data_IF_246079210325
#
_entry.id   IF_246079210325
#
_cell.length_a   1.000
_cell.length_b   1.000
_cell.length_c   1.000
_cell.angle_alpha   90.00
_cell.angle_beta   90.00
_cell.angle_gamma   90.00
#
_symmetry.space_group_name_H-M   'P 1'
#
loop_
_entity.id
_entity.type
_entity.pdbx_description
1 polymer ?
#
# COMPACT_ATOMS: atom_id res chain seq x y z
N UNK A 1 -38.14 23.02 -34.04
CA UNK A 1 -37.14 23.73 -32.89
C UNK A 1 -37.85 22.74 -31.67
N UNK A 2 -38.36 21.43 -31.72
CA UNK A 2 -38.71 20.82 -30.27
C UNK A 2 -37.71 19.30 -30.50
N UNK A 3 -36.82 19.04 -31.23
CA UNK A 3 -35.89 17.94 -30.79
C UNK A 3 -34.61 18.60 -30.19
N UNK A 4 -34.11 20.02 -30.64
CA UNK A 4 -32.92 20.30 -29.54
C UNK A 4 -33.09 20.47 -28.10
N UNK A 5 -34.38 20.78 -27.66
CA UNK A 5 -34.53 20.59 -26.07
C UNK A 5 -34.68 19.52 -25.57
N UNK A 6 -35.25 18.44 -26.10
CA UNK A 6 -35.24 16.76 -25.67
C UNK A 6 -33.49 16.53 -25.90
N UNK A 7 -32.65 16.72 -26.77
CA UNK A 7 -31.31 16.25 -26.67
C UNK A 7 -30.79 16.51 -25.41
N UNK A 8 -30.95 18.31 -25.44
CA UNK A 8 -30.39 18.95 -23.98
C UNK A 8 -30.68 18.23 -22.41
N UNK A 9 -32.50 18.06 -22.05
CA UNK A 9 -32.38 17.08 -21.67
C UNK A 9 -32.08 15.50 -21.02
N UNK A 10 -32.12 14.91 -22.36
CA UNK A 10 -30.75 13.78 -22.47
C UNK A 10 -29.43 13.63 -21.51
N UNK A 11 -28.73 14.97 -22.38
CA UNK A 11 -27.43 14.77 -21.84
C UNK A 11 -27.21 14.99 -20.76
N UNK A 12 -28.50 16.03 -19.88
CA UNK A 12 -28.30 16.37 -18.09
C UNK A 12 -28.52 15.20 -17.33
N UNK A 13 -29.23 14.11 -17.83
CA UNK A 13 -29.72 13.16 -17.07
C UNK A 13 -28.62 11.81 -17.45
N UNK A 14 -27.44 11.87 -17.92
CA UNK A 14 -26.35 11.00 -17.67
C UNK A 14 -25.23 11.46 -16.96
N UNK A 15 -25.20 12.66 -16.50
CA UNK A 15 -24.66 13.10 -15.28
C UNK A 15 -24.89 12.69 -13.99
N UNK A 16 -26.56 12.08 -13.82
CA UNK A 16 -26.38 12.18 -12.62
C UNK A 16 -26.11 10.58 -11.62
N UNK A 17 -25.10 10.09 -12.14
CA UNK A 17 -24.65 8.60 -12.25
C UNK A 17 -23.42 8.82 -11.73
N UNK A 18 -22.80 10.31 -11.28
CA UNK A 18 -21.75 10.09 -10.25
C UNK A 18 -21.71 9.43 -8.99
N UNK A 19 -21.66 8.34 -9.06
CA UNK A 19 -21.75 8.21 -7.38
C UNK A 19 -21.30 8.61 -6.48
N UNK A 20 -21.88 9.25 -5.21
CA UNK A 20 -20.52 10.10 -4.60
C UNK A 20 -20.12 8.91 -3.43
N UNK A 21 -18.73 8.89 -4.09
CA UNK A 21 -17.77 7.61 -3.25
C UNK A 21 -17.82 8.02 -2.17
N UNK A 22 -18.06 8.32 -1.18
CA UNK A 22 -18.38 8.47 0.27
C UNK A 22 -16.78 8.40 0.93
N UNK A 23 -16.13 9.48 0.73
CA UNK A 23 -15.00 9.79 1.34
C UNK A 23 -14.59 9.20 2.55
N UNK A 24 -15.51 8.48 3.13
CA UNK A 24 -14.96 7.36 4.55
C UNK A 24 -14.97 6.49 4.10
N UNK A 25 -14.89 5.63 2.83
CA UNK A 25 -14.91 4.75 2.30
C UNK A 25 -12.93 4.47 1.66
N UNK A 26 -12.55 5.91 1.55
CA UNK A 26 -11.21 6.20 1.33
C UNK A 26 -10.40 5.91 2.38
N UNK A 27 -10.31 5.07 2.89
CA UNK A 27 -9.85 5.11 4.20
C UNK A 27 -9.20 3.22 3.99
N UNK A 28 -7.78 3.00 4.97
CA UNK A 28 -7.22 1.44 5.09
C UNK A 28 -8.09 0.58 5.31
N UNK A 29 -8.73 -0.16 4.76
CA UNK A 29 -9.24 -1.54 5.22
C UNK A 29 -8.97 -2.20 6.48
N UNK A 30 -9.35 -2.36 7.34
CA UNK A 30 -8.86 -3.12 8.47
C UNK A 30 -8.47 -4.77 8.34
N UNK A 31 -7.12 -5.16 8.43
CA UNK A 31 -6.93 -6.59 8.36
C UNK A 31 -7.53 -7.56 9.11
N UNK A 32 -8.42 -8.26 9.07
CA UNK A 32 -9.27 -8.60 9.91
C UNK A 32 -8.41 -10.02 10.60
N UNK A 33 -8.72 -10.40 12.01
CA UNK A 33 -8.16 -11.44 12.55
C UNK A 33 -7.67 -12.61 11.67
N UNK A 34 -7.59 -13.19 11.60
CA UNK A 34 -7.30 -14.37 10.95
C UNK A 34 -7.15 -14.56 9.43
N UNK A 35 -7.08 -13.19 9.04
CA UNK A 35 -6.07 -13.12 7.56
C UNK A 35 -5.04 -12.70 7.59
N UNK A 36 -4.41 -13.02 6.49
CA UNK A 36 -2.78 -12.66 5.74
C UNK A 36 -2.92 -11.49 5.08
N UNK A 37 -2.30 -10.17 5.26
CA UNK A 37 -2.54 -9.34 4.48
C UNK A 37 -1.27 -10.08 3.71
N UNK A 38 -1.14 -9.98 2.18
CA UNK A 38 0.82 -10.31 1.55
C UNK A 38 0.19 -8.92 0.83
N UNK A 39 1.48 -8.91 -0.03
CA UNK A 39 1.58 -8.08 -1.18
C UNK A 39 3.33 -7.88 -1.26
N UNK A 40 3.88 -7.28 -2.18
CA UNK A 40 4.65 -6.67 -2.99
C UNK A 40 4.89 -5.01 -3.15
N UNK A 41 6.08 -4.64 -2.80
CA UNK A 41 6.11 -3.02 -2.49
C UNK A 41 7.70 -3.03 -3.21
N UNK A 42 7.05 -1.18 -3.81
CA UNK A 42 8.66 -0.85 -4.22
C UNK A 42 8.68 0.51 -3.42
N UNK A 43 10.18 0.79 -2.47
CA UNK A 43 9.97 1.72 -2.14
C UNK A 43 11.43 2.91 -2.45
N UNK A 44 10.80 3.84 -2.54
CA UNK A 44 11.80 5.01 -2.82
C UNK A 44 12.27 5.73 -1.34
N UNK A 45 14.21 5.87 -1.28
CA UNK A 45 14.07 5.95 -0.17
C UNK A 45 15.41 7.57 -0.45
N UNK A 46 14.54 8.31 -0.16
CA UNK A 46 15.64 9.89 -0.54
C UNK A 46 16.79 9.69 0.40
N UNK A 47 18.12 10.02 0.49
CA UNK A 47 19.21 10.56 1.26
C UNK A 47 19.99 11.62 0.85
N UNK A 48 20.24 12.51 1.93
CA UNK A 48 20.85 12.96 1.61
C UNK A 48 21.87 12.50 1.17
N UNK A 49 22.94 13.36 0.26
CA UNK A 49 23.94 13.15 -0.59
C UNK A 49 24.25 12.39 -1.55
N UNK A 50 22.76 11.81 -2.43
CA UNK A 50 22.52 10.72 -3.36
C UNK A 50 21.79 11.67 -3.89
N UNK A 51 22.28 11.59 -5.26
CA UNK A 51 21.62 12.56 -6.37
C UNK A 51 20.15 11.47 -7.14
N UNK A 52 19.97 10.49 -6.86
CA UNK A 52 19.15 9.48 -7.10
C UNK A 52 18.47 8.99 -5.51
N UNK A 53 16.62 8.47 -5.89
CA UNK A 53 16.52 7.87 -4.24
C UNK A 53 16.99 6.21 -4.55
N UNK A 54 17.28 5.79 -3.40
CA UNK A 54 17.58 4.02 -3.11
C UNK A 54 16.35 3.46 -3.27
N UNK A 55 16.23 2.97 -4.79
CA UNK A 55 14.71 1.94 -4.85
C UNK A 55 15.32 0.45 -4.12
N UNK A 56 14.63 -0.02 -3.51
CA UNK A 56 14.17 -1.50 -2.83
C UNK A 56 12.99 -2.27 -3.32
N UNK A 57 13.29 -2.89 -3.34
CA UNK A 57 11.97 -4.25 -3.73
C UNK A 57 11.71 -5.06 -2.77
N UNK A 58 10.89 -5.97 -3.02
CA UNK A 58 10.41 -7.04 -2.01
C UNK A 58 8.92 -7.46 -1.75
N UNK A 59 8.54 -7.75 -0.92
CA UNK A 59 7.24 -8.33 -0.27
C UNK A 59 7.38 -8.95 1.40
N UNK A 60 5.96 -8.39 1.52
CA UNK A 60 5.76 -8.38 2.74
C UNK A 60 4.58 -9.61 3.32
N UNK A 61 4.57 -9.93 4.38
CA UNK A 61 3.60 -10.44 5.07
C UNK A 61 2.69 -10.14 6.58
N UNK A 62 1.69 -9.56 6.90
CA UNK A 62 1.27 -9.06 8.01
C UNK A 62 -0.22 -10.27 8.51
N UNK A 63 0.46 -10.89 9.36
CA UNK A 63 -0.35 -11.82 10.50
C UNK A 63 -0.83 -10.91 11.82
N UNK A 64 -2.45 -10.18 11.57
CA UNK A 64 -2.78 -9.72 12.92
C UNK A 64 -2.39 -10.39 14.20
N UNK A 65 -2.26 -11.31 14.14
CA UNK A 65 -1.90 -11.90 15.80
C UNK A 65 -0.98 -12.47 15.50
N UNK A 66 0.34 -12.40 14.75
CA UNK A 66 1.50 -12.74 14.89
C UNK A 66 2.67 -11.86 14.88
N UNK A 67 2.04 -10.49 13.79
CA UNK A 67 3.16 -9.04 13.39
C UNK A 67 3.36 -9.35 12.14
N UNK A 68 4.61 -8.49 11.34
CA UNK A 68 4.79 -8.26 10.29
C UNK A 68 5.99 -8.97 9.83
N UNK A 69 6.51 -9.40 9.08
CA UNK A 69 7.85 -10.04 7.99
C UNK A 69 7.63 -9.09 6.88
N UNK A 70 8.97 -8.80 6.48
CA UNK A 70 9.07 -7.68 5.47
C UNK A 70 10.52 -7.83 5.15
N UNK A 71 10.45 -8.60 3.30
CA UNK A 71 12.02 -8.90 3.15
C UNK A 71 12.15 -7.77 1.94
N UNK A 72 12.97 -7.41 1.76
CA UNK A 72 13.99 -6.75 0.59
C UNK A 72 14.69 -7.80 -0.40
N UNK A 73 14.35 -7.75 -1.09
CA UNK A 73 15.60 -8.44 -2.36
C UNK A 73 16.34 -7.61 -3.01
N UNK A 74 15.88 -6.88 -3.79
CA UNK A 74 16.91 -5.79 -4.27
C UNK A 74 16.78 -4.27 -2.89
N UNK A 75 17.99 -3.88 -3.60
CA UNK A 75 19.48 -4.29 -4.18
C UNK A 75 20.19 -4.42 -3.21
N UNK A 76 20.04 -4.64 -1.61
CA UNK A 76 20.48 -5.40 -0.59
C UNK A 76 19.58 -6.44 0.34
N UNK A 77 19.97 -7.42 0.13
CA UNK A 77 18.81 -8.71 0.59
C UNK A 77 18.45 -8.41 2.41
N UNK A 78 17.51 -8.12 2.98
CA UNK A 78 17.63 -8.04 4.19
C UNK A 78 15.76 -8.49 4.47
N UNK A 79 16.07 -8.73 5.85
CA UNK A 79 14.29 -8.94 6.62
C UNK A 79 14.14 -7.96 7.65
N UNK A 80 13.00 -7.68 7.83
CA UNK A 80 12.96 -7.13 8.96
C UNK A 80 11.37 -7.89 9.76
N UNK A 81 11.45 -8.50 10.65
CA UNK A 81 10.14 -8.80 11.66
C UNK A 81 10.07 -8.23 12.57
N UNK A 82 9.35 -7.40 12.69
CA UNK A 82 7.97 -7.14 14.05
C UNK A 82 7.16 -7.73 14.46
N UNK A 83 7.43 -7.82 15.87
CA UNK A 83 6.52 -8.99 16.83
C UNK A 83 6.06 -8.02 18.09
N UNK A 84 5.04 -8.39 18.79
CA UNK A 84 5.06 -7.50 20.19
C UNK A 84 5.83 -8.02 21.32
N UNK A 85 7.12 -9.03 20.86
CA UNK A 85 8.22 -9.35 21.58
C UNK A 85 9.37 -8.24 21.24
N UNK A 86 9.30 -7.44 19.76
CA UNK A 86 10.38 -5.98 19.17
C UNK A 86 10.32 -6.39 17.91
N UNK A 87 11.43 -5.64 17.45
CA UNK A 87 11.91 -5.89 16.21
C UNK A 87 13.35 -6.18 15.70
N UNK A 88 13.16 -7.20 15.06
CA UNK A 88 14.13 -7.89 14.67
C UNK A 88 14.75 -7.76 13.64
N UNK A 89 15.93 -7.60 12.73
CA UNK A 89 16.87 -7.16 11.43
C UNK A 89 17.63 -7.87 11.37
N UNK A 90 17.64 -8.84 10.09
CA UNK A 90 18.64 -9.48 9.85
C UNK A 90 18.74 -9.34 8.54
N UNK A 91 20.68 -8.76 8.23
CA UNK A 91 21.03 -8.07 7.28
C UNK A 91 22.05 -9.34 6.72
N UNK A 92 22.47 -9.71 5.49
CA UNK A 92 23.76 -10.83 5.28
C UNK A 92 23.83 -11.47 6.41
N UNK A 93 23.13 -12.28 6.81
CA UNK A 93 23.04 -12.89 7.87
C UNK A 93 23.59 -12.67 8.97
N UNK A 94 23.37 -11.36 9.13
CA UNK A 94 23.96 -10.72 10.45
C UNK A 94 22.50 -10.28 11.31
N UNK A 95 22.46 -10.59 12.15
CA UNK A 95 21.16 -10.17 13.16
C UNK A 95 21.56 -9.40 14.08
N UNK A 96 20.12 -8.14 14.10
CA UNK A 96 20.37 -6.88 14.89
C UNK A 96 18.76 -6.93 15.67
N UNK A 97 18.83 -7.08 16.56
CA UNK A 97 17.69 -6.38 17.51
C UNK A 97 17.75 -5.21 17.69
N UNK A 98 16.40 -4.54 17.67
CA UNK A 98 16.53 -3.26 17.68
C UNK A 98 15.72 -2.84 18.80
#
# INVERSE_FOLDING_TARGET
MTYLKQFLVFALFVFYTVGVVDASQIGPNEVKPGSVLTGEFSQERYLNGFEAPLVSSGDFFLFPSKGLAWRVFEPFESRLIMTSEGITQITHGSIMKV
#
